data_IF_531975147286
#
_entry.id   IF_531975147286
#
_cell.length_a   1.000
_cell.length_b   1.000
_cell.length_c   1.000
_cell.angle_alpha   90.00
_cell.angle_beta   90.00
_cell.angle_gamma   90.00
#
_symmetry.space_group_name_H-M   'P 1'
#
loop_
_entity.id
_entity.type
_entity.pdbx_description
1 polymer ?
#
# COMPACT_ATOMS: atom_id res chain seq x y z
N UNK A 1 -11.76 35.76 16.19
CA UNK A 1 -12.07 35.97 14.69
C UNK A 1 -12.70 34.12 14.80
N UNK A 2 -13.98 33.45 14.64
CA UNK A 2 -14.40 32.08 14.37
C UNK A 2 -14.15 31.48 13.28
N UNK A 3 -13.03 30.96 12.93
CA UNK A 3 -12.98 29.74 11.81
C UNK A 3 -13.49 28.30 12.25
N UNK A 4 -14.69 28.37 11.42
CA UNK A 4 -15.69 27.35 11.29
C UNK A 4 -15.40 25.87 11.11
N UNK A 5 -14.63 24.70 11.29
CA UNK A 5 -14.43 23.52 11.12
C UNK A 5 -15.95 23.00 10.48
N UNK A 6 -15.27 22.41 9.12
CA UNK A 6 -16.27 21.78 8.10
C UNK A 6 -16.00 20.81 8.20
N UNK A 7 -16.89 19.77 8.81
CA UNK A 7 -17.17 18.15 9.06
C UNK A 7 -17.49 18.16 7.48
N UNK A 8 -16.83 17.40 6.78
CA UNK A 8 -17.17 16.79 5.91
C UNK A 8 -18.06 15.16 6.36
N UNK A 9 -19.43 15.24 5.77
CA UNK A 9 -20.10 14.03 6.20
C UNK A 9 -19.94 13.00 4.54
N UNK A 10 -19.10 11.94 5.57
CA UNK A 10 -19.08 10.74 4.66
C UNK A 10 -19.71 9.62 4.66
N UNK A 11 -21.67 10.07 3.79
CA UNK A 11 -22.17 8.57 3.30
C UNK A 11 -21.78 7.23 3.13
N UNK A 12 -22.17 6.99 4.46
CA UNK A 12 -22.11 5.07 4.59
C UNK A 12 -22.66 4.46 3.15
N UNK A 13 -22.57 4.30 2.54
CA UNK A 13 -23.11 3.26 1.37
C UNK A 13 -23.42 1.73 1.41
N UNK A 14 -24.12 1.67 1.97
CA UNK A 14 -24.58 0.15 2.76
C UNK A 14 -24.37 -1.14 1.39
N UNK A 15 -23.39 -1.33 1.00
CA UNK A 15 -23.23 -2.33 -0.24
C UNK A 15 -23.86 -3.70 0.30
N UNK A 16 -25.23 -3.75 -0.21
CA UNK A 16 -25.92 -5.31 0.08
C UNK A 16 -25.17 -5.99 -0.60
N UNK A 17 -24.32 -7.27 -0.02
CA UNK A 17 -24.00 -8.44 -0.22
C UNK A 17 -25.14 -8.90 -0.42
N UNK A 18 -24.99 -9.22 -1.95
CA UNK A 18 -25.81 -10.09 -2.57
C UNK A 18 -24.97 -11.75 -2.88
N UNK A 19 -25.06 -12.18 -2.26
CA UNK A 19 -24.59 -13.96 -2.36
C UNK A 19 -25.29 -14.17 -3.75
N UNK A 20 -24.31 -13.81 -4.22
CA UNK A 20 -24.10 -15.01 -5.64
C UNK A 20 -24.02 -16.30 -5.54
N UNK A 21 -24.96 -16.94 -5.93
CA UNK A 21 -24.95 -18.45 -5.52
C UNK A 21 -23.58 -18.92 -6.64
N UNK A 22 -22.25 -18.53 -6.78
CA UNK A 22 -21.34 -19.20 -7.24
C UNK A 22 -20.17 -19.71 -6.43
N UNK A 23 -19.86 -21.01 -6.07
CA UNK A 23 -18.55 -21.06 -4.86
C UNK A 23 -17.40 -19.94 -5.32
N UNK A 24 -17.05 -19.84 -3.75
CA UNK A 24 -15.95 -18.89 -3.13
C UNK A 24 -14.84 -19.54 -4.16
N UNK A 25 -13.48 -18.84 -4.51
CA UNK A 25 -12.13 -18.79 -4.39
C UNK A 25 -11.60 -18.43 -4.00
N UNK A 26 -10.88 -20.11 -3.19
CA UNK A 26 -10.13 -20.24 -2.49
C UNK A 26 -8.51 -20.19 -2.63
N UNK A 27 -8.23 -18.77 -2.08
CA UNK A 27 -6.43 -18.67 -2.33
C UNK A 27 -5.69 -19.62 -1.20
N UNK A 28 -4.60 -20.42 -1.75
CA UNK A 28 -3.54 -21.31 -0.46
C UNK A 28 -2.59 -20.61 0.04
N UNK A 29 -2.37 -19.19 -0.79
CA UNK A 29 -1.23 -17.71 0.09
C UNK A 29 -1.02 -16.77 -0.83
N UNK A 30 -1.43 -15.16 -0.73
CA UNK A 30 -1.16 -14.16 -1.11
C UNK A 30 -0.27 -13.39 -0.07
N UNK A 31 0.72 -13.15 -1.70
CA UNK A 31 1.64 -12.31 -1.35
C UNK A 31 1.59 -10.65 -1.61
N UNK A 32 1.85 -10.23 -0.82
CA UNK A 32 1.66 -8.73 -1.03
C UNK A 32 3.38 -7.66 -1.23
N UNK A 33 3.57 -6.99 -2.13
CA UNK A 33 4.45 -6.74 -2.26
C UNK A 33 4.22 -5.24 -2.31
N UNK A 34 4.44 -4.33 -1.27
CA UNK A 34 4.06 -3.18 -1.22
C UNK A 34 5.54 -2.12 -1.59
N UNK A 35 5.52 -1.24 -2.31
CA UNK A 35 6.57 -0.44 -2.55
C UNK A 35 6.11 1.06 -2.26
N UNK A 36 7.65 1.59 -1.72
CA UNK A 36 7.51 3.25 -1.22
C UNK A 36 8.80 3.75 -0.89
N UNK A 37 8.68 5.57 -1.09
CA UNK A 37 9.67 6.04 -1.01
C UNK A 37 10.37 6.30 0.77
N UNK A 38 9.36 6.31 0.95
CA UNK A 38 9.39 6.35 2.58
C UNK A 38 9.05 5.63 3.77
N UNK A 39 10.51 5.30 4.32
CA UNK A 39 10.14 4.03 5.48
C UNK A 39 8.78 3.92 6.34
N UNK A 40 8.98 5.24 6.80
CA UNK A 40 7.98 5.79 8.02
C UNK A 40 6.49 5.12 7.61
N UNK A 41 6.32 5.38 6.23
CA UNK A 41 4.84 5.48 5.87
C UNK A 41 5.04 3.84 5.44
N UNK A 42 6.11 3.13 5.08
CA UNK A 42 5.61 1.65 4.78
C UNK A 42 5.32 1.44 6.36
N UNK A 43 6.29 1.53 7.51
CA UNK A 43 5.92 1.26 8.69
C UNK A 43 4.56 1.36 8.95
N UNK A 44 4.11 2.61 9.21
CA UNK A 44 3.04 2.76 9.68
C UNK A 44 1.83 1.90 9.00
N UNK A 45 1.99 1.84 7.79
CA UNK A 45 1.34 0.72 7.10
C UNK A 45 1.64 -1.17 7.35
N UNK A 46 2.42 -1.13 7.61
CA UNK A 46 2.73 -2.74 8.18
C UNK A 46 1.78 -2.58 9.87
N UNK A 47 1.84 -1.63 10.78
CA UNK A 47 1.32 -1.63 11.67
C UNK A 47 -0.34 -1.78 11.13
N UNK A 48 -1.41 -0.83 11.00
CA UNK A 48 -2.26 -1.03 10.18
C UNK A 48 -2.55 -2.31 9.58
N UNK A 49 -2.15 -2.83 8.71
CA UNK A 49 -2.15 -4.14 8.07
C UNK A 49 -2.46 -5.30 9.16
N UNK A 50 -1.27 -5.18 10.15
CA UNK A 50 -1.11 -6.13 11.14
C UNK A 50 -2.58 -6.29 12.49
N UNK A 51 -2.99 -4.53 12.63
CA UNK A 51 -4.31 -4.57 13.06
C UNK A 51 -5.38 -5.04 12.79
N UNK A 52 -5.80 -4.50 11.18
CA UNK A 52 -7.29 -4.93 10.27
C UNK A 52 -6.82 -6.33 10.15
N UNK A 53 -5.68 -7.32 10.27
CA UNK A 53 -5.66 -8.65 9.95
C UNK A 53 -6.35 -8.97 11.35
N UNK A 54 -5.83 -8.68 12.37
CA UNK A 54 -6.54 -9.11 13.59
C UNK A 54 -8.02 -9.42 13.78
N UNK A 55 -8.53 -8.17 13.86
CA UNK A 55 -9.96 -8.17 13.87
C UNK A 55 -10.59 -8.60 12.30
N UNK A 56 -10.08 -8.84 11.43
CA UNK A 56 -10.64 -9.65 10.11
C UNK A 56 -10.86 -11.50 10.62
N UNK A 57 -9.71 -11.75 11.32
CA UNK A 57 -8.96 -13.36 11.54
C UNK A 57 -8.45 -13.76 10.46
N UNK A 58 -7.53 -12.79 9.75
CA UNK A 58 -6.69 -13.24 8.30
C UNK A 58 -5.53 -13.61 9.26
N UNK A 59 -4.73 -14.91 8.75
CA UNK A 59 -3.73 -14.79 8.95
C UNK A 59 -2.38 -14.55 8.59
N UNK A 60 -2.01 -13.69 8.79
CA UNK A 60 -0.54 -13.05 8.28
C UNK A 60 0.60 -14.49 8.80
N UNK A 61 1.22 -15.11 7.90
CA UNK A 61 2.53 -15.98 8.26
C UNK A 61 3.82 -15.20 8.11
N UNK A 62 4.35 -13.87 7.21
CA UNK A 62 5.48 -13.44 8.05
C UNK A 62 5.40 -12.11 7.37
N UNK A 63 6.01 -10.99 7.88
CA UNK A 63 6.07 -9.59 7.07
C UNK A 63 7.63 -9.78 7.22
N UNK A 64 8.39 -9.05 5.97
CA UNK A 64 9.81 -9.20 6.00
C UNK A 64 9.96 -7.86 4.94
N UNK A 65 11.28 -7.43 5.20
CA UNK A 65 11.83 -6.34 4.14
C UNK A 65 12.46 -6.61 3.31
N UNK A 66 12.46 -6.57 2.38
CA UNK A 66 13.36 -6.87 1.19
C UNK A 66 14.62 -5.68 0.85
N UNK A 67 15.57 -6.27 -0.01
CA UNK A 67 16.64 -5.08 0.37
C UNK A 67 16.20 -3.85 -0.39
N UNK A 68 16.46 -2.93 -0.35
CA UNK A 68 16.11 -1.68 -0.62
C UNK A 68 16.99 -1.72 -2.12
N UNK A 69 16.26 -1.02 -2.60
CA UNK A 69 16.87 -0.34 -4.40
C UNK A 69 16.97 1.19 -5.04
N UNK A 70 18.16 1.34 -4.92
CA UNK A 70 18.49 2.45 -5.10
C UNK A 70 19.07 2.58 -6.60
N UNK A 71 18.36 3.33 -7.66
CA UNK A 71 18.08 3.62 -8.47
C UNK A 71 18.81 4.96 -9.10
N UNK A 72 19.87 4.76 -9.75
CA UNK A 72 21.02 6.39 -9.75
C UNK A 72 20.95 6.57 -11.38
N UNK A 73 21.04 7.81 -11.60
CA UNK A 73 21.08 8.59 -12.50
C UNK A 73 22.10 9.60 -12.86
N UNK A 74 22.91 9.73 -13.77
CA UNK A 74 23.39 11.12 -14.06
C UNK A 74 23.21 11.74 -15.50
N UNK A 75 22.64 13.12 -15.00
CA UNK A 75 22.28 13.91 -16.28
C UNK A 75 23.41 15.33 -16.17
N UNK A 76 23.56 15.20 -17.21
CA UNK A 76 24.39 16.60 -17.55
C UNK A 76 23.58 18.14 -16.84
N UNK A 77 24.06 18.77 -16.08
CA UNK A 77 23.94 20.38 -15.73
C UNK A 77 23.07 20.77 -16.56
N UNK A 78 23.93 21.49 -17.83
CA UNK A 78 23.53 21.94 -19.25
C UNK A 78 23.62 21.41 -20.55
N UNK A 79 22.84 21.81 -21.07
CA UNK A 79 22.57 20.96 -22.49
C UNK A 79 23.90 21.08 -23.22
N UNK A 80 24.50 21.65 -23.32
CA UNK A 80 26.01 21.61 -24.45
C UNK A 80 26.99 21.69 -23.86
N UNK A 81 28.21 21.26 -24.06
CA UNK A 81 29.74 21.52 -24.03
C UNK A 81 30.04 21.32 -22.06
N UNK A 82 29.31 21.08 -21.06
CA UNK A 82 29.86 21.13 -19.74
C UNK A 82 29.66 19.90 -19.61
N UNK A 83 30.56 18.86 -19.74
CA UNK A 83 30.64 17.58 -19.23
C UNK A 83 31.22 16.94 -17.81
N UNK A 84 32.07 18.04 -17.76
CA UNK A 84 32.06 18.33 -16.36
C UNK A 84 31.23 18.28 -14.94
N UNK A 85 30.19 19.13 -15.10
CA UNK A 85 29.04 19.51 -14.31
C UNK A 85 28.02 18.29 -14.37
N UNK A 86 27.66 17.80 -13.88
CA UNK A 86 26.58 16.50 -14.27
C UNK A 86 25.78 16.52 -12.43
N UNK A 87 24.39 16.70 -12.09
CA UNK A 87 23.79 16.25 -11.42
C UNK A 87 23.46 14.52 -11.26
N UNK A 88 23.67 13.83 -10.10
CA UNK A 88 23.32 12.89 -10.06
C UNK A 88 22.08 12.49 -9.19
N UNK A 89 20.99 12.08 -9.91
CA UNK A 89 19.76 11.85 -8.90
C UNK A 89 19.76 10.46 -8.17
N UNK A 90 18.97 10.31 -7.08
CA UNK A 90 18.99 9.21 -6.72
C UNK A 90 17.60 8.45 -6.28
N UNK A 91 16.99 7.84 -6.98
CA UNK A 91 15.84 7.31 -6.39
C UNK A 91 15.61 6.11 -5.62
N UNK A 92 15.28 6.20 -4.38
CA UNK A 92 14.98 5.10 -3.49
C UNK A 92 13.57 4.73 -3.44
N UNK A 93 14.13 2.99 -3.16
CA UNK A 93 12.51 2.33 -3.25
C UNK A 93 12.70 1.44 -2.31
N UNK A 94 11.84 1.61 -1.11
CA UNK A 94 11.70 0.46 -0.04
C UNK A 94 10.73 -0.51 -0.30
N UNK A 95 10.44 -1.46 0.39
CA UNK A 95 9.83 -2.85 0.02
C UNK A 95 9.58 -3.18 1.50
N UNK A 96 7.99 -3.75 1.50
CA UNK A 96 7.29 -4.34 2.79
C UNK A 96 6.54 -5.21 2.13
N UNK A 97 7.01 -6.80 2.36
CA UNK A 97 6.06 -7.97 1.93
C UNK A 97 5.72 -8.71 2.92
N UNK A 98 4.20 -9.10 2.68
CA UNK A 98 3.27 -9.45 3.61
C UNK A 98 2.61 -10.58 3.09
N UNK A 99 3.11 -12.07 3.74
CA UNK A 99 2.17 -13.28 3.38
C UNK A 99 1.16 -13.39 3.99
N UNK A 100 -0.12 -14.29 3.46
CA UNK A 100 -1.13 -14.74 4.07
C UNK A 100 -1.57 -15.59 3.37
N UNK A 101 -1.87 -16.38 4.50
CA UNK A 101 -2.51 -18.03 4.16
C UNK A 101 -3.95 -17.93 4.18
N UNK A 102 -4.35 -19.20 3.51
CA UNK A 102 -6.09 -19.45 3.67
C UNK A 102 -6.49 -18.05 3.44
N UNK A 103 -7.09 -17.78 2.38
CA UNK A 103 -7.86 -16.61 1.93
C UNK A 103 -9.02 -16.62 0.89
N UNK A 104 -10.00 -16.22 1.29
CA UNK A 104 -11.13 -16.55 0.54
C UNK A 104 -11.83 -15.19 -0.15
N UNK A 105 -11.98 -15.23 -1.35
CA UNK A 105 -12.25 -13.82 -2.20
C UNK A 105 -12.85 -13.07 -1.82
N UNK A 106 -14.09 -13.20 -1.02
CA UNK A 106 -15.25 -12.66 -0.56
C UNK A 106 -15.05 -11.67 0.38
N UNK A 107 -14.02 -12.04 1.27
CA UNK A 107 -13.60 -11.72 2.64
C UNK A 107 -12.11 -10.45 2.56
N UNK A 108 -11.86 -10.06 1.47
CA UNK A 108 -10.33 -9.34 1.36
C UNK A 108 -10.52 -8.18 0.57
N UNK A 109 -10.86 -8.62 -0.86
CA UNK A 109 -10.67 -7.64 -2.00
C UNK A 109 -11.72 -6.57 -1.59
N UNK A 110 -12.68 -6.34 -0.98
CA UNK A 110 -13.33 -4.74 -0.65
C UNK A 110 -12.98 -4.75 0.12
N UNK A 111 -12.46 -4.88 1.31
CA UNK A 111 -12.15 -4.26 2.53
C UNK A 111 -10.48 -3.58 1.87
N UNK A 112 -9.63 -3.92 1.76
CA UNK A 112 -8.12 -3.55 0.72
C UNK A 112 -8.55 -2.21 -0.28
N UNK A 113 -9.86 -2.74 -1.02
CA UNK A 113 -9.74 -1.39 -2.08
C UNK A 113 -10.77 -0.17 -1.17
N UNK A 114 -11.46 -0.09 -0.41
CA UNK A 114 -12.44 0.30 0.40
C UNK A 114 -11.36 1.36 1.21
N UNK A 115 -10.18 0.89 1.78
CA UNK A 115 -8.89 1.63 2.50
C UNK A 115 -8.05 2.25 1.51
N UNK A 116 -8.72 2.21 -0.08
CA UNK A 116 -7.38 2.94 -0.94
C UNK A 116 -8.15 4.24 -1.00
N UNK A 117 -9.67 4.64 -1.06
CA UNK A 117 -10.80 5.75 -1.12
C UNK A 117 -9.79 6.96 0.33
N UNK A 118 -9.13 6.96 1.08
CA UNK A 118 -8.75 7.44 2.36
C UNK A 118 -6.95 8.23 2.45
N UNK A 119 -6.53 7.84 1.13
CA UNK A 119 -5.33 8.38 1.20
C UNK A 119 -5.22 8.99 -0.28
N UNK A 120 -5.90 10.01 -0.91
CA UNK A 120 -5.82 11.29 -1.94
C UNK A 120 -6.57 12.41 -0.68
#
# INVERSE_FOLDING_TARGET
CQTTNQVSQYSTSESLVTSTGKKDDLYRQLTLEIKGHDSAILNSYQKFTAMAAKELGVNIVSMYDPPRIFTRMSLMKSVFVHKKHFHQYEMRTMYKVFQVKFVVKFASILVILNCSGMIV
#
